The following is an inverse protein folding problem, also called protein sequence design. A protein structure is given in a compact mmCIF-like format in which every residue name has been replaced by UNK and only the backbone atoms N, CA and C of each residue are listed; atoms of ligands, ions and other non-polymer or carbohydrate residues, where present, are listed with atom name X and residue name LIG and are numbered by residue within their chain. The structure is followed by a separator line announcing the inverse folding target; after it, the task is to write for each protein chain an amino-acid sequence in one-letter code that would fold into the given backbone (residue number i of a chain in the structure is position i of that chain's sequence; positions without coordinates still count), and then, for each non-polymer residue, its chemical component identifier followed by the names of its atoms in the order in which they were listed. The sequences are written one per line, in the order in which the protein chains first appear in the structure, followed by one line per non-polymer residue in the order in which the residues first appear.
data_IF_028208267106
#
_entry.id   IF_028208267106
#
_cell.length_a   1.000
_cell.length_b   1.000
_cell.length_c   1.000
_cell.angle_alpha   90.00
_cell.angle_beta   90.00
_cell.angle_gamma   90.00
#
_symmetry.space_group_name_H-M   'P 1'
#
loop_
_entity.id
_entity.type
_entity.pdbx_description
1 polymer ?
#
# COMPACT_ATOMS: atom_id res chain seq x y z
N UNK A 1 -1.53 -50.65 22.38
CA UNK A 1 -1.64 -49.44 21.32
C UNK A 1 -0.38 -49.04 20.93
N UNK A 2 0.57 -49.06 19.98
CA UNK A 2 2.10 -48.73 19.83
C UNK A 2 1.82 -47.10 19.55
N UNK A 3 2.28 -46.40 19.95
CA UNK A 3 1.76 -44.92 19.96
C UNK A 3 2.64 -44.50 18.47
N UNK A 4 2.35 -43.80 17.04
CA UNK A 4 3.00 -43.31 16.22
C UNK A 4 3.73 -42.54 16.26
N UNK A 5 5.08 -43.06 16.00
CA UNK A 5 6.19 -41.83 15.94
C UNK A 5 5.35 -40.71 14.95
N UNK A 6 6.19 -39.04 16.13
CA UNK A 6 5.75 -37.78 15.03
C UNK A 6 6.65 -37.89 13.57
N UNK A 7 5.34 -37.89 12.65
CA UNK A 7 5.81 -37.91 11.17
C UNK A 7 7.14 -36.66 10.49
N UNK A 8 7.74 -36.46 10.02
CA UNK A 8 8.84 -35.72 9.56
C UNK A 8 7.30 -34.60 8.73
N UNK A 9 7.75 -33.28 8.97
CA UNK A 9 6.97 -32.12 8.81
C UNK A 9 7.04 -32.42 7.27
N UNK A 10 5.69 -32.54 6.13
CA UNK A 10 5.72 -32.20 5.45
C UNK A 10 5.99 -30.57 4.39
N UNK A 11 6.60 -30.44 3.24
CA UNK A 11 6.23 -29.12 2.95
C UNK A 11 4.98 -28.02 2.58
N UNK A 12 3.98 -29.30 2.70
CA UNK A 12 2.35 -28.63 3.22
C UNK A 12 2.39 -28.42 4.06
N UNK A 13 2.52 -28.98 4.59
CA UNK A 13 2.57 -28.74 6.33
C UNK A 13 3.32 -27.14 7.03
N UNK A 14 4.52 -26.97 6.63
CA UNK A 14 4.81 -25.37 6.64
C UNK A 14 4.43 -24.72 5.87
N UNK A 15 3.89 -24.82 4.44
CA UNK A 15 2.70 -24.16 3.95
C UNK A 15 1.33 -23.78 4.59
N UNK A 16 0.98 -24.37 4.91
CA UNK A 16 -0.29 -24.23 6.08
C UNK A 16 0.09 -22.80 7.17
N UNK A 17 1.17 -23.35 7.85
CA UNK A 17 1.64 -22.81 8.57
C UNK A 17 1.68 -21.01 7.86
N UNK A 18 2.11 -20.91 7.38
CA UNK A 18 2.43 -19.43 6.75
C UNK A 18 1.13 -18.85 5.72
N UNK A 19 0.42 -19.72 5.50
CA UNK A 19 -0.72 -19.09 4.96
C UNK A 19 -2.08 -18.46 5.64
N UNK A 20 -1.67 -19.68 7.16
CA UNK A 20 -2.42 -18.90 8.19
C UNK A 20 -2.01 -17.73 9.08
N UNK A 21 -0.64 -17.73 9.25
CA UNK A 21 0.03 -16.52 9.32
C UNK A 21 0.04 -15.11 8.73
N UNK A 22 -0.35 -15.32 7.18
CA UNK A 22 -0.52 -14.29 6.41
C UNK A 22 -1.86 -14.09 6.23
N UNK A 23 -2.87 -14.74 6.26
CA UNK A 23 -3.98 -14.84 6.52
C UNK A 23 -4.56 -13.63 7.85
N UNK A 24 -3.95 -13.91 8.88
CA UNK A 24 -4.08 -13.06 10.36
C UNK A 24 -3.78 -12.41 10.47
N UNK A 25 -2.35 -11.49 9.43
CA UNK A 25 -1.31 -10.91 9.18
C UNK A 25 -2.59 -9.64 8.80
N UNK A 26 -3.14 -10.17 7.56
CA UNK A 26 -4.04 -8.96 6.49
C UNK A 26 -5.33 -9.06 6.68
N UNK A 27 -5.91 -9.37 7.62
CA UNK A 27 -7.66 -9.96 7.76
C UNK A 27 -8.42 -10.57 6.61
N UNK A 28 -7.90 -12.06 6.31
CA UNK A 28 -8.20 -12.20 4.71
C UNK A 28 -8.79 -13.66 5.20
N UNK A 29 -9.42 -13.58 6.19
CA UNK A 29 -10.39 -15.08 6.83
C UNK A 29 -11.31 -15.57 6.13
N UNK A 30 -11.91 -14.37 5.10
CA UNK A 30 -12.81 -14.46 4.45
C UNK A 30 -12.70 -15.30 2.77
N UNK A 31 -11.11 -14.80 2.59
CA UNK A 31 -11.09 -15.19 1.27
C UNK A 31 -11.58 -17.00 0.75
N UNK A 32 -11.90 -16.70 -0.44
CA UNK A 32 -12.35 -17.71 -0.89
C UNK A 32 -11.43 -19.32 -1.06
N UNK A 33 -10.07 -18.55 -1.65
CA UNK A 33 -9.20 -19.08 -2.28
C UNK A 33 -7.98 -19.70 -1.37
N UNK A 34 -7.71 -19.02 0.04
CA UNK A 34 -7.11 -18.83 1.11
C UNK A 34 -7.67 -20.13 1.96
N UNK A 35 -8.92 -19.84 2.47
CA UNK A 35 -9.80 -20.92 3.33
C UNK A 35 -9.78 -22.10 2.78
N UNK A 36 -9.99 -22.35 1.06
CA UNK A 36 -10.19 -23.65 0.20
C UNK A 36 -9.18 -24.06 0.28
N UNK A 37 -7.78 -23.44 0.09
CA UNK A 37 -6.72 -23.92 0.43
C UNK A 37 -6.44 -24.28 1.46
N UNK A 38 -6.26 -23.98 2.64
CA UNK A 38 -5.82 -24.02 3.97
C UNK A 38 -6.62 -25.10 4.20
N UNK A 39 -7.97 -25.54 4.01
CA UNK A 39 -8.68 -26.78 3.66
C UNK A 39 -8.12 -28.13 3.09
N UNK A 40 -7.98 -27.89 1.87
CA UNK A 40 -7.13 -29.05 1.11
C UNK A 40 -6.25 -29.50 1.85
N UNK A 41 -5.59 -28.47 2.09
CA UNK A 41 -4.26 -28.62 3.23
C UNK A 41 -4.58 -29.49 4.11
N UNK A 42 -5.33 -29.26 5.58
CA UNK A 42 -5.81 -29.64 6.45
C UNK A 42 -6.53 -31.26 6.18
N UNK A 43 -7.16 -31.57 4.88
CA UNK A 43 -8.01 -32.69 4.52
C UNK A 43 -7.28 -33.44 4.08
N UNK A 44 -5.99 -32.92 3.35
CA UNK A 44 -5.06 -33.44 2.18
C UNK A 44 -6.03 -34.13 1.24
N UNK A 45 -7.00 -33.44 1.01
CA UNK A 45 -7.63 -33.85 -0.51
C UNK A 45 -8.03 -32.70 -1.28
N UNK A 46 -7.99 -32.66 -2.58
CA UNK A 46 -8.40 -31.96 -3.95
C UNK A 46 -7.07 -30.70 -3.63
N UNK A 47 -6.04 -31.37 -3.25
CA UNK A 47 -4.49 -30.51 -3.69
C UNK A 47 -4.26 -30.24 -4.94
N UNK A 48 -4.70 -31.36 -5.91
CA UNK A 48 -4.43 -30.98 -7.07
C UNK A 48 -5.34 -30.33 -8.29
N UNK A 49 -6.02 -29.76 -7.32
CA UNK A 49 -7.01 -28.46 -8.09
C UNK A 49 -6.77 -27.61 -7.67
N UNK A 50 -5.99 -27.16 -6.58
CA UNK A 50 -5.22 -26.17 -6.35
C UNK A 50 -3.62 -26.06 -6.83
N UNK A 51 -3.15 -27.19 -7.10
CA UNK A 51 -1.95 -26.85 -7.93
C UNK A 51 -1.87 -26.70 -9.38
N UNK A 52 -3.51 -27.00 -10.15
CA UNK A 52 -3.47 -26.07 -11.41
C UNK A 52 -4.12 -24.70 -11.52
N UNK A 53 -4.45 -23.96 -10.33
CA UNK A 53 -4.48 -22.65 -10.71
C UNK A 53 -2.93 -21.50 -10.25
N UNK A 54 -2.87 -20.77 -10.69
CA UNK A 54 -1.72 -19.66 -10.85
C UNK A 54 -1.73 -18.76 -8.97
N UNK A 55 -1.14 -19.50 -8.06
CA UNK A 55 -1.58 -18.45 -6.79
C UNK A 55 -1.02 -17.05 -7.03
N UNK A 56 -0.71 -16.67 -8.18
CA UNK A 56 0.15 -14.92 -8.35
C UNK A 56 -1.28 -14.69 -9.21
N UNK A 57 -2.12 -14.97 -9.53
CA UNK A 57 -3.73 -14.52 -9.94
C UNK A 57 -4.95 -14.44 -9.17
N UNK A 58 -4.57 -15.70 -7.57
CA UNK A 58 -5.85 -15.84 -7.03
C UNK A 58 -5.66 -15.16 -5.85
N UNK A 59 -4.19 -15.52 -5.40
CA UNK A 59 -3.82 -14.77 -4.11
C UNK A 59 -4.52 -13.20 -4.26
N UNK A 60 -5.16 -12.81 -3.00
CA UNK A 60 -6.03 -11.21 -2.76
C UNK A 60 -4.55 -10.46 -2.84
N UNK A 61 -4.91 -9.00 -2.80
CA UNK A 61 -3.91 -8.48 -2.64
C UNK A 61 -3.69 -7.32 -1.34
N UNK A 62 -3.78 -7.36 -0.58
CA UNK A 62 -3.70 -7.01 0.96
C UNK A 62 -3.69 -5.12 1.26
N UNK A 63 -4.64 -4.57 1.61
CA UNK A 63 -4.50 -2.99 1.45
C UNK A 63 -3.33 -2.88 2.31
N UNK A 64 -2.84 -1.78 2.13
CA UNK A 64 -1.87 -1.36 3.05
C UNK A 64 -2.43 -0.16 4.22
N UNK A 65 -2.85 -0.71 5.08
CA UNK A 65 -3.31 0.28 6.16
C UNK A 65 -2.41 1.01 7.32
N UNK A 66 -1.58 1.40 6.57
CA UNK A 66 -0.09 2.46 7.12
C UNK A 66 -0.80 3.86 6.50
N UNK A 67 -0.40 4.64 7.63
CA UNK A 67 -0.73 6.48 7.39
C UNK A 67 -2.14 7.02 7.71
N UNK A 68 -3.10 6.19 7.38
CA UNK A 68 -4.55 6.41 7.26
C UNK A 68 -5.13 7.66 7.78
N UNK A 69 -4.86 7.49 9.50
CA UNK A 69 -5.49 8.89 10.30
C UNK A 69 -4.48 10.28 9.42
N UNK A 70 -3.44 9.81 9.12
CA UNK A 70 -2.14 11.47 8.41
C UNK A 70 -2.80 11.37 7.00
N UNK A 71 -3.28 10.33 6.26
CA UNK A 71 -3.53 10.71 4.79
C UNK A 71 -4.99 11.41 5.48
N UNK A 72 -6.08 10.90 6.22
CA UNK A 72 -7.13 11.79 6.33
C UNK A 72 -7.11 12.93 6.79
N UNK A 73 -5.81 13.44 7.96
CA UNK A 73 -5.68 14.71 8.11
C UNK A 73 -4.60 15.36 6.98
N UNK A 74 -4.20 15.09 6.05
CA UNK A 74 -3.53 15.78 5.01
C UNK A 74 -4.96 16.24 4.27
N UNK A 75 -6.20 14.91 3.72
CA UNK A 75 -6.96 15.42 3.13
C UNK A 75 -7.83 16.51 3.58
N UNK A 76 -7.89 16.30 4.56
CA UNK A 76 -9.03 17.61 5.46
C UNK A 76 -8.30 18.86 5.67
N UNK A 77 -6.48 19.26 5.85
CA UNK A 77 -5.98 20.44 5.24
C UNK A 77 -6.23 20.84 4.15
N UNK A 78 -5.57 19.35 3.29
CA UNK A 78 -5.65 19.97 1.39
C UNK A 78 -7.47 21.00 1.53
N UNK A 79 -8.36 20.05 1.84
CA UNK A 79 -10.09 21.43 1.88
C UNK A 79 -9.70 22.39 2.11
N UNK A 80 -9.86 22.41 4.06
CA UNK A 80 -9.64 23.79 4.34
C UNK A 80 -8.92 24.84 3.60
N UNK A 81 -7.65 24.01 3.45
CA UNK A 81 -6.50 25.32 2.87
C UNK A 81 -7.33 25.75 1.23
N UNK A 82 -7.76 24.39 0.20
CA UNK A 82 -8.35 25.41 -1.31
C UNK A 82 -9.63 26.21 -0.77
N UNK A 83 -10.14 26.10 0.08
CA UNK A 83 -11.66 26.99 0.77
C UNK A 83 -10.98 28.36 0.76
N UNK A 84 -9.44 28.54 2.02
CA UNK A 84 -9.01 29.55 2.71
C UNK A 84 -8.41 30.29 2.03
N UNK A 85 -8.00 30.15 0.98
CA UNK A 85 -7.70 30.56 -0.12
C UNK A 85 -8.38 31.87 -0.85
N UNK A 86 -9.74 31.80 -0.90
CA UNK A 86 -10.73 32.70 -0.90
C UNK A 86 -11.00 33.79 0.04
N UNK A 87 -10.32 33.20 1.08
CA UNK A 87 -11.16 34.18 2.48
C UNK A 87 -10.87 35.39 2.46
N UNK A 88 -9.14 35.52 2.28
CA UNK A 88 -8.83 37.83 2.12
C UNK A 88 -9.83 37.97 0.64
N UNK A 89 -10.08 37.42 0.02
CA UNK A 89 -11.09 38.62 -1.12
C UNK A 89 -11.89 38.50 -0.18
N UNK A 90 -13.12 37.02 -0.14
CA UNK A 90 -14.13 37.61 0.86
C UNK A 90 -14.05 38.27 1.82
N UNK A 91 -13.46 38.59 2.30
CA UNK A 91 -12.92 39.81 3.66
C UNK A 91 -12.68 41.04 3.27
N UNK A 92 -12.20 41.71 2.44
CA UNK A 92 -11.88 42.45 1.56
C UNK A 92 -13.58 43.07 0.64
N UNK A 93 -14.40 42.18 0.11
CA UNK A 93 -15.53 42.45 -0.13
C UNK A 93 -16.88 42.87 1.00
N UNK A 94 -16.52 42.27 1.83
CA UNK A 94 -17.31 42.46 3.06
C UNK A 94 -17.33 43.88 4.14
N UNK A 95 -15.91 44.47 3.78
CA UNK A 95 -15.35 45.08 4.29
C UNK A 95 -15.63 46.67 3.34
N UNK A 96 -15.74 46.42 2.30
CA UNK A 96 -15.73 47.67 0.86
C UNK A 96 -17.27 47.72 1.59
N UNK A 97 -18.16 46.35 1.90
CA UNK A 97 -19.49 46.68 1.82
C UNK A 97 -19.87 47.93 3.02
N UNK A 98 -19.13 46.77 4.25
CA UNK A 98 -19.30 47.49 5.30
C UNK A 98 -18.75 49.49 5.44
N UNK A 99 -17.88 49.91 4.73
CA UNK A 99 -17.13 50.94 4.58
C UNK A 99 -18.12 52.19 3.80
N UNK A 100 -18.81 51.43 2.15
CA UNK A 100 -19.89 51.86 1.73
C UNK A 100 -20.81 52.44 2.47
N UNK A 101 -21.25 51.11 3.08
CA UNK A 101 -22.71 51.58 4.37
C UNK A 101 -22.55 53.07 5.12
N UNK A 102 -21.23 52.52 6.16
CA UNK A 102 -20.72 53.66 7.19
C UNK A 102 -20.57 55.17 6.15
N UNK A 103 -19.92 55.45 4.98
CA UNK A 103 -19.78 56.86 4.50
C UNK A 103 -21.00 57.04 3.92
N UNK A 104 -21.93 56.93 3.59
CA UNK A 104 -23.60 56.83 3.10
C UNK A 104 -24.25 57.18 4.04
N UNK A 105 -23.51 57.06 5.39
CA UNK A 105 -24.28 57.44 6.70
C UNK A 105 -23.23 58.35 7.24
N UNK A 106 -22.39 58.64 7.38
CA UNK A 106 -21.37 60.03 7.72
C UNK A 106 -21.88 60.92 6.67
N UNK A 107 -21.86 60.87 5.32
CA UNK A 107 -22.19 61.85 4.33
C UNK A 107 -23.74 62.33 5.07
N UNK A 108 -24.41 61.87 5.50
CA UNK A 108 -26.09 61.76 5.46
C UNK A 108 -26.04 62.83 6.79
N UNK A 109 -25.22 62.74 7.74
CA UNK A 109 -24.90 63.33 9.41
C UNK A 109 -24.24 64.59 8.87
N UNK A 110 -23.18 64.47 8.45
CA UNK A 110 -22.28 65.95 7.94
C UNK A 110 -22.43 66.69 6.91
N UNK A 111 -23.08 66.51 5.99
CA UNK A 111 -23.28 67.59 4.98
C UNK A 111 -22.45 68.08 3.69
N UNK A 112 -21.80 68.88 4.06
CA UNK A 112 -21.25 69.48 2.65
C UNK A 112 -19.86 69.13 2.92
N UNK A 113 -19.64 69.16 4.31
CA UNK A 113 -17.83 69.05 4.98
C UNK A 113 -17.22 67.37 4.67
N UNK A 114 -17.87 66.80 3.50
CA UNK A 114 -17.48 65.69 3.40
C UNK A 114 -15.94 64.69 3.03
N UNK A 115 -15.52 64.83 4.07
CA UNK A 115 -14.25 63.86 3.50
C UNK A 115 -14.04 62.76 2.60
N UNK A 116 -13.10 62.45 2.31
CA UNK A 116 -13.09 61.35 1.28
C UNK A 116 -12.76 59.61 1.51
N UNK A 117 -13.97 59.06 0.89
CA UNK A 117 -13.67 57.45 0.76
C UNK A 117 -13.00 57.13 1.81
N UNK A 118 -11.24 57.34 1.16
CA UNK A 118 -10.64 56.47 1.71
C UNK A 118 -10.33 57.02 3.23
N UNK A 119 -9.84 58.52 3.09
CA UNK A 119 -10.04 58.68 4.60
C UNK A 119 -11.18 58.47 5.51
N UNK A 120 -12.49 58.27 5.19
CA UNK A 120 -13.34 58.23 6.06
C UNK A 120 -13.13 56.23 6.47
N UNK A 121 -12.54 55.41 5.27
CA UNK A 121 -12.64 54.18 5.24
C UNK A 121 -11.36 53.59 6.69
N UNK A 122 -10.20 54.95 6.32
CA UNK A 122 -9.15 54.40 7.02
C UNK A 122 -9.29 55.04 9.16
N UNK A 123 -10.72 56.19 8.77
CA UNK A 123 -10.47 56.62 10.56
C UNK A 123 -11.63 56.27 10.65
N UNK A 124 -12.44 55.62 10.25
CA UNK A 124 -14.17 55.31 10.73
C UNK A 124 -14.91 56.33 11.40
N UNK A 125 -14.56 57.56 11.88
CA UNK A 125 -15.47 58.45 12.33
C UNK A 125 -16.81 58.77 13.38
N UNK A 126 -16.04 56.98 14.09
CA UNK A 126 -17.20 56.65 15.08
C UNK A 126 -18.30 55.92 14.62
N UNK A 127 -18.58 55.59 13.21
CA UNK A 127 -19.38 54.95 12.30
C UNK A 127 -19.04 53.73 12.34
N UNK A 128 -17.67 53.82 11.44
CA UNK A 128 -17.13 52.40 11.53
C UNK A 128 -16.55 51.84 12.06
N UNK A 129 -16.89 50.75 12.75
CA UNK A 129 -16.20 49.29 13.54
C UNK A 129 -14.59 49.44 13.24
N UNK A 130 -13.84 48.95 14.21
CA UNK A 130 -12.61 49.21 14.02
C UNK A 130 -11.90 47.99 13.27
N UNK A 131 -12.61 46.40 13.41
CA UNK A 131 -12.21 45.69 12.41
C UNK A 131 -12.77 46.08 11.02
N UNK A 132 -13.29 46.70 10.77
CA UNK A 132 -13.62 47.03 9.13
C UNK A 132 -12.95 48.22 8.56
N UNK A 133 -12.39 49.05 9.53
CA UNK A 133 -10.99 49.80 9.05
C UNK A 133 -10.01 49.01 8.26
N UNK A 134 -9.92 49.94 6.50
CA UNK A 134 -8.87 49.59 5.82
C UNK A 134 -7.45 49.00 6.22
N UNK A 135 -6.69 49.55 7.37
CA UNK A 135 -5.60 48.87 7.75
C UNK A 135 -5.73 47.32 8.65
N UNK A 136 -6.37 47.46 9.48
CA UNK A 136 -7.27 46.63 9.74
C UNK A 136 -7.47 45.12 8.73
N UNK A 137 -8.15 45.54 8.28
CA UNK A 137 -8.85 44.48 6.99
C UNK A 137 -7.41 44.07 6.37
N UNK A 138 -6.88 44.70 5.68
CA UNK A 138 -5.37 44.58 4.91
C UNK A 138 -4.21 43.65 6.20
N UNK A 139 -4.43 44.15 7.54
CA UNK A 139 -3.43 43.26 8.16
C UNK A 139 -3.97 41.91 8.41
N UNK A 140 -5.43 41.84 8.45
CA UNK A 140 -6.19 40.28 8.34
C UNK A 140 -6.08 39.66 7.17
N UNK A 141 -5.96 40.37 6.10
CA UNK A 141 -5.96 39.63 5.03
C UNK A 141 -4.48 38.78 4.78
N UNK A 142 -3.07 39.51 5.06
CA UNK A 142 -2.22 39.59 5.43
C UNK A 142 -1.74 38.10 6.34
N UNK A 143 -2.59 38.28 6.98
CA UNK A 143 -1.97 37.07 8.01
C UNK A 143 -2.67 35.59 7.75
N UNK A 144 -3.95 35.98 7.07
CA UNK A 144 -4.93 34.55 6.36
C UNK A 144 -3.87 34.02 5.14
N UNK A 145 -3.19 34.61 4.41
CA UNK A 145 -2.77 34.26 3.16
C UNK A 145 -1.14 33.69 4.14
N UNK A 146 -0.37 34.35 4.92
CA UNK A 146 0.67 33.85 5.45
C UNK A 146 0.04 32.72 6.44
N UNK A 147 -0.82 32.01 6.89
CA UNK A 147 -1.48 30.96 7.20
C UNK A 147 -2.03 30.15 5.81
N UNK A 148 -1.87 30.21 4.76
CA UNK A 148 -2.28 29.71 3.16
C UNK A 148 -1.27 28.71 2.89
N UNK A 149 -0.27 29.60 3.08
CA UNK A 149 1.16 29.32 2.59
C UNK A 149 2.01 28.78 3.42
N UNK A 150 1.61 28.64 4.81
CA UNK A 150 2.20 27.62 5.76
C UNK A 150 2.06 26.32 5.54
N UNK A 151 0.32 26.48 5.36
CA UNK A 151 -0.73 25.61 5.03
C UNK A 151 -0.30 24.60 4.22
N UNK A 152 -0.08 25.15 3.21
CA UNK A 152 0.19 24.83 1.92
C UNK A 152 1.54 23.67 2.17
N UNK A 153 2.31 24.48 2.50
CA UNK A 153 3.45 24.02 2.46
C UNK A 153 3.70 22.52 3.69
N UNK A 154 2.97 22.99 4.55
CA UNK A 154 2.52 21.64 5.65
C UNK A 154 2.01 20.52 4.70
N UNK A 155 1.15 20.71 3.87
CA UNK A 155 0.01 19.86 3.37
C UNK A 155 0.97 18.67 2.29
N UNK A 156 1.89 19.78 1.92
CA UNK A 156 2.47 19.13 0.40
C UNK A 156 3.51 18.02 1.00
N UNK A 157 4.11 18.46 2.49
CA UNK A 157 5.27 17.73 2.90
C UNK A 157 4.63 16.14 3.68
N UNK A 158 3.58 16.28 4.67
CA UNK A 158 3.08 15.46 5.13
C UNK A 158 2.29 14.53 3.91
N UNK A 159 1.66 14.94 2.88
CA UNK A 159 1.11 14.20 1.81
C UNK A 159 2.46 13.21 1.29
N UNK A 160 3.22 14.18 1.07
CA UNK A 160 4.43 13.05 0.23
C UNK A 160 5.10 12.03 1.44
N UNK A 161 5.36 12.39 2.74
CA UNK A 161 5.30 11.21 3.52
C UNK A 161 4.66 10.47 3.88
N UNK A 162 3.30 10.75 3.96
CA UNK A 162 1.96 9.81 4.10
C UNK A 162 2.43 8.55 2.65
N UNK A 163 2.60 9.22 1.66
CA UNK A 163 2.48 8.67 0.21
C UNK A 163 3.81 7.31 0.09
N UNK A 164 4.94 7.90 0.64
CA UNK A 164 5.76 7.31 0.39
C UNK A 164 6.31 6.11 1.56
N UNK A 165 5.72 6.18 2.65
CA UNK A 165 5.48 5.31 3.82
C UNK A 165 4.02 4.30 3.22
N UNK A 166 2.76 4.87 2.85
CA UNK A 166 2.66 3.71 1.90
C UNK A 166 3.30 2.94 1.10
N UNK A 167 3.68 3.32 0.00
CA UNK A 167 4.44 2.71 -1.34
C UNK A 167 5.50 1.70 -0.55
N UNK A 168 6.22 1.63 -0.10
CA UNK A 168 7.25 1.34 1.08
C UNK A 168 6.26 -0.27 1.83
N UNK A 169 5.40 0.54 1.89
CA UNK A 169 4.40 -0.79 2.77
C UNK A 169 3.79 -1.57 1.87
N UNK A 170 3.18 -1.25 0.76
CA UNK A 170 2.98 -1.65 -0.41
C UNK A 170 3.85 -2.94 -1.40
N UNK A 171 4.80 -1.92 -1.13
CA UNK A 171 5.80 -3.22 -2.18
C UNK A 171 6.59 -4.13 -0.91
N UNK A 172 6.23 -3.81 0.38
CA UNK A 172 6.93 -5.42 1.18
C UNK A 172 5.44 -6.32 0.95
N UNK A 173 4.32 -6.01 0.95
CA UNK A 173 3.34 -6.11 1.06
C UNK A 173 2.91 -7.34 -0.43
N UNK A 174 3.92 -6.80 -1.38
CA UNK A 174 3.57 -7.35 -2.61
C UNK A 174 4.57 -8.36 -3.09
N UNK A 175 5.68 -8.20 -1.64
CA UNK A 175 6.99 -8.97 -1.85
C UNK A 175 6.57 -9.97 -0.98
N UNK A 176 5.82 -10.10 -0.02
CA UNK A 176 5.69 -11.53 1.14
C UNK A 176 4.41 -11.92 -0.02
N UNK A 177 3.54 -11.68 -0.87
CA UNK A 177 2.22 -11.67 -1.96
C UNK A 177 3.05 -12.70 -2.78
N UNK A 178 3.96 -12.10 -3.38
CA UNK A 178 4.66 -12.54 -4.10
C UNK A 178 5.48 -14.00 -3.62
N UNK A 179 6.31 -13.85 -2.52
CA UNK A 179 6.77 -14.90 -2.12
C UNK A 179 6.02 -16.01 -1.72
N UNK A 180 4.74 -15.71 -0.82
CA UNK A 180 3.87 -17.03 -0.48
C UNK A 180 2.98 -17.40 -1.75
N UNK A 181 3.03 -16.80 -3.13
CA UNK A 181 2.74 -17.84 -4.88
C UNK A 181 3.65 -18.43 -4.97
N UNK A 182 5.05 -18.20 -4.87
CA UNK A 182 6.29 -18.87 -4.94
C UNK A 182 6.03 -20.21 -4.27
N UNK A 183 6.02 -20.10 -2.83
CA UNK A 183 6.23 -21.06 -2.11
C UNK A 183 4.52 -21.88 -2.62
N UNK A 184 3.70 -21.73 -2.53
CA UNK A 184 2.31 -22.22 -3.14
C UNK A 184 2.74 -23.42 -4.22
N UNK A 185 2.64 -22.58 -5.11
CA UNK A 185 3.52 -23.11 -6.25
C UNK A 185 4.29 -24.00 -6.48
N UNK A 186 5.43 -24.68 -5.34
CA UNK A 186 6.37 -25.26 -5.29
C UNK A 186 5.84 -25.93 -4.39
N UNK A 187 5.41 -26.13 -3.70
CA UNK A 187 4.94 -26.88 -2.54
C UNK A 187 3.41 -28.11 -2.88
N UNK A 188 2.63 -27.50 -4.05
CA UNK A 188 1.63 -28.20 -5.03
C UNK A 188 2.10 -28.57 -6.11
N UNK A 189 3.17 -28.72 -6.60
CA UNK A 189 3.85 -28.74 -7.55
C UNK A 189 3.95 -30.52 -8.62
N UNK A 190 4.68 -30.91 -7.27
CA UNK A 190 4.17 -32.49 -7.06
C UNK A 190 2.11 -33.31 -6.74
N UNK A 191 2.02 -32.11 -6.83
CA UNK A 191 0.55 -32.32 -6.47
C UNK A 191 -0.51 -32.45 -7.57
N UNK A 192 -0.27 -32.20 -8.71
CA UNK A 192 -1.11 -31.35 -10.10
C UNK A 192 -1.07 -33.12 -10.73
N UNK A 193 -2.49 -33.25 -10.83
CA UNK A 193 -3.01 -34.00 -11.98
C UNK A 193 -2.10 -34.95 -12.94
N UNK A 194 -1.63 -36.12 -12.50
CA UNK A 194 -1.30 -37.17 -13.62
C UNK A 194 -2.14 -37.03 -14.99
N UNK A 195 -1.76 -36.43 -15.83
CA UNK A 195 -2.15 -36.56 -17.57
C UNK A 195 -1.15 -37.23 -18.30
N UNK A 196 -1.33 -37.58 -19.15
CA UNK A 196 -0.71 -38.20 -19.94
C UNK A 196 0.40 -37.54 -20.88
N UNK A 197 0.32 -36.35 -20.29
CA UNK A 197 1.36 -34.98 -20.71
C UNK A 197 2.17 -35.30 -19.85
N UNK A 198 1.64 -34.89 -18.69
CA UNK A 198 2.80 -34.59 -17.05
C UNK A 198 3.40 -35.73 -17.01
N UNK A 199 2.65 -37.04 -17.37
CA UNK A 199 3.42 -38.24 -17.52
C UNK A 199 4.74 -38.37 -18.01
N UNK A 200 4.48 -38.16 -19.04
CA UNK A 200 5.39 -38.30 -20.69
C UNK A 200 6.65 -37.35 -20.06
N UNK A 201 6.18 -35.87 -19.46
CA UNK A 201 7.58 -35.23 -19.21
C UNK A 201 8.09 -35.56 -18.05
N UNK A 202 7.49 -36.02 -16.89
CA UNK A 202 8.09 -36.49 -15.59
C UNK A 202 8.76 -37.89 -16.04
N UNK A 203 8.13 -38.71 -16.88
CA UNK A 203 8.72 -39.76 -17.47
C UNK A 203 10.09 -39.67 -18.32
N UNK A 204 10.06 -38.51 -18.88
CA UNK A 204 11.31 -38.28 -19.93
C UNK A 204 12.30 -37.85 -18.58
N UNK A 205 11.96 -36.77 -17.71
CA UNK A 205 12.96 -36.69 -16.62
C UNK A 205 13.38 -37.33 -15.97
N UNK A 206 13.28 -38.39 -15.86
CA UNK A 206 13.20 -39.78 -15.04
C UNK A 206 14.36 -40.77 -15.97
N UNK A 207 13.70 -41.07 -16.95
CA UNK A 207 14.51 -41.28 -17.96
C UNK A 207 15.84 -41.01 -18.24
N UNK A 208 15.70 -39.37 -18.45
CA UNK A 208 17.06 -38.48 -18.65
C UNK A 208 18.29 -39.48 -17.18
N UNK A 209 17.36 -39.13 -16.06
CA UNK A 209 18.63 -39.20 -14.35
C UNK A 209 18.85 -40.55 -14.83
N UNK A 210 18.18 -41.51 -14.99
CA UNK A 210 18.42 -43.07 -15.25
C UNK A 210 19.47 -42.86 -15.98
N UNK A 211 19.37 -43.11 -17.26
CA UNK A 211 20.12 -42.69 -18.24
C UNK A 211 21.81 -42.18 -17.98
N UNK A 212 21.99 -40.80 -17.68
CA UNK A 212 22.87 -40.14 -16.30
C UNK A 212 23.66 -40.64 -15.70
N UNK A 213 22.82 -41.54 -15.03
CA UNK A 213 23.44 -42.27 -13.55
C UNK A 213 23.52 -44.10 -14.39
N UNK A 214 23.09 -44.36 -14.87
CA UNK A 214 23.98 -45.58 -15.93
C UNK A 214 25.53 -44.71 -16.70
N UNK A 215 25.26 -43.82 -17.07
CA UNK A 215 27.06 -43.54 -18.07
C UNK A 215 27.88 -43.32 -16.90
N UNK A 216 27.14 -42.97 -15.72
CA UNK A 216 28.43 -42.36 -14.54
C UNK A 216 28.46 -44.11 -13.89
N UNK A 217 27.75 -45.14 -13.88
CA UNK A 217 28.22 -46.63 -12.95
C UNK A 217 28.67 -47.09 -14.20
N UNK A 218 28.92 -46.84 -15.60
CA UNK A 218 29.87 -47.54 -16.54
C UNK A 218 30.97 -47.17 -16.45
N UNK A 219 31.08 -45.37 -16.68
CA UNK A 219 32.34 -44.98 -16.55
C UNK A 219 32.89 -45.19 -14.83
N UNK A 220 32.57 -45.42 -13.70
CA UNK A 220 32.64 -45.99 -12.63
C UNK A 220 33.45 -47.29 -12.80
N UNK A 221 32.65 -48.20 -13.61
CA UNK A 221 33.07 -49.80 -13.65
C UNK A 221 34.47 -49.86 -14.32
N UNK A 222 34.48 -49.29 -15.28
CA UNK A 222 35.77 -49.14 -16.23
C UNK A 222 36.84 -47.88 -15.59
N UNK A 223 36.45 -47.70 -14.62
CA UNK A 223 37.70 -46.91 -13.61
C UNK A 223 38.26 -48.15 -12.66
N UNK A 224 37.12 -48.50 -12.40
CA UNK A 224 37.34 -50.16 -11.54
C UNK A 224 38.38 -51.26 -12.24
N UNK A 225 37.66 -51.35 -13.45
CA UNK A 225 38.53 -52.29 -14.55
C UNK A 225 40.02 -52.14 -14.93
N UNK A 226 40.08 -50.47 -14.98
CA UNK A 226 41.82 -49.99 -15.34
C UNK A 226 42.46 -49.99 -13.78
N UNK A 227 41.71 -49.56 -12.67
CA UNK A 227 42.41 -49.94 -11.40
C UNK A 227 42.48 -51.23 -11.01
N UNK A 228 41.75 -52.52 -11.48
CA UNK A 228 42.02 -53.87 -11.06
C UNK A 228 43.29 -54.57 -12.45
N UNK A 229 43.31 -53.77 -13.38
CA UNK A 229 44.60 -54.22 -14.37
C UNK A 229 45.95 -53.79 -13.57
N UNK A 230 45.81 -53.12 -12.68
CA UNK A 230 47.11 -52.11 -12.08
C UNK A 230 47.77 -52.83 -10.85
N UNK A 231 46.84 -53.81 -10.39
CA UNK A 231 47.16 -54.58 -8.92
C UNK A 231 48.38 -55.13 -9.61
N UNK A 232 49.50 -55.22 -8.71
CA UNK A 232 50.28 -56.14 -8.89
C UNK A 232 50.12 -57.92 -8.98
N UNK A 233 50.08 -58.27 -9.64
CA UNK A 233 49.59 -60.38 -9.59
C UNK A 233 51.02 -60.95 -8.80
N UNK A 234 50.20 -60.96 -7.59
CA UNK A 234 50.89 -62.17 -6.44
C UNK A 234 50.85 -63.40 -6.99
#
# INVERSE_FOLDING_TARGET
MAARKPRKPQAVDILATRIYRWVSAYNLQSDPYLSGLAQAIEEKKDLHIFAEMDPMEYLPHPDANVGLASARLVRILTVIRNVLVFAPVALTWAAVSAATTGFSQYIKENGTDVVNFLDFWQNGYDILGEEWKIGNVARLDFVIVLIVIVLTLYVSQAGHKVRTLQRSTENAIDRERTALAIEIRTALDDKKKITNVTMNASLAGSVSRLVAASQKLESASREIDKAARKLPRA
#
